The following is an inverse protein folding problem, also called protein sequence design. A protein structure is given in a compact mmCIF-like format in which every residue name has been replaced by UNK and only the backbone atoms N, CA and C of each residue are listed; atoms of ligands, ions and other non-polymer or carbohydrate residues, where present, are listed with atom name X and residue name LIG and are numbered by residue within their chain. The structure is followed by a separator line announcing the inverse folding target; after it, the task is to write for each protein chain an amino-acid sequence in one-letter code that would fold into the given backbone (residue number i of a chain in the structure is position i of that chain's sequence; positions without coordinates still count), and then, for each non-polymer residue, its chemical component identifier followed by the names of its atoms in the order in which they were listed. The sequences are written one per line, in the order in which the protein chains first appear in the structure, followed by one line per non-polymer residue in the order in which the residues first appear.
data_IF_196774820266
#
_entry.id   IF_196774820266
#
_cell.length_a   1.000
_cell.length_b   1.000
_cell.length_c   1.000
_cell.angle_alpha   90.00
_cell.angle_beta   90.00
_cell.angle_gamma   90.00
#
_symmetry.space_group_name_H-M   'P 1'
#
loop_
_entity.id
_entity.type
_entity.pdbx_description
1 polymer ?
#
# COMPACT_ATOMS: atom_id res chain seq x y z
N UNK A 1 -4.62 -0.21 0.68
CA UNK A 1 -5.67 -1.07 0.75
C UNK A 1 -5.20 -1.95 1.26
N UNK A 2 -5.32 -2.78 2.34
CA UNK A 2 -4.51 -4.02 3.01
C UNK A 2 -5.26 -5.30 2.16
N UNK A 3 -6.63 -5.31 1.73
CA UNK A 3 -7.28 -6.66 1.28
C UNK A 3 -6.45 -7.31 -0.30
N UNK A 4 -5.83 -6.66 -0.43
CA UNK A 4 -5.21 -6.94 -1.75
C UNK A 4 -4.18 -7.98 -1.90
N UNK A 5 -3.68 -7.93 -0.15
CA UNK A 5 -2.84 -9.00 0.31
C UNK A 5 -3.15 -10.36 0.77
N UNK A 6 -4.73 -10.15 1.12
CA UNK A 6 -5.24 -11.26 1.56
C UNK A 6 -6.06 -12.42 0.25
N UNK A 7 -5.27 -11.88 -1.18
CA UNK A 7 -5.39 -12.83 -2.35
C UNK A 7 -4.39 -13.75 -2.50
N UNK A 8 -4.41 -14.72 -2.75
CA UNK A 8 -3.35 -15.93 -2.93
C UNK A 8 -2.56 -15.32 -4.12
N UNK A 9 -1.44 -15.34 -3.64
CA UNK A 9 -0.19 -14.71 -5.08
C UNK A 9 -0.13 -13.77 -5.23
N UNK A 10 -0.31 -12.70 -3.91
CA UNK A 10 -0.13 -11.25 -3.87
C UNK A 10 1.19 -11.02 -3.01
N UNK A 11 2.22 -10.05 -3.49
CA UNK A 11 3.27 -9.61 -2.73
C UNK A 11 3.27 -7.98 -3.13
N UNK A 12 3.69 -7.29 -1.94
CA UNK A 12 3.79 -6.01 -1.84
C UNK A 12 5.46 -5.93 -2.25
N UNK A 13 5.38 -5.21 -3.58
CA UNK A 13 6.85 -4.88 -4.01
C UNK A 13 6.85 -3.06 -3.97
N UNK A 14 7.81 -2.63 -4.22
CA UNK A 14 8.14 -1.19 -4.13
C UNK A 14 8.98 -0.58 -2.41
N UNK A 15 8.47 0.33 -1.66
CA UNK A 15 9.02 0.99 -0.49
C UNK A 15 8.23 0.66 0.54
N UNK A 16 8.52 0.85 2.09
CA UNK A 16 7.60 0.27 3.09
C UNK A 16 6.98 1.62 3.27
N UNK A 17 5.44 1.06 3.68
CA UNK A 17 4.18 1.97 3.46
C UNK A 17 4.44 3.06 5.01
N UNK A 18 3.65 4.16 4.87
CA UNK A 18 3.76 5.38 5.84
C UNK A 18 3.19 5.40 7.46
N UNK A 19 3.07 3.55 7.51
CA UNK A 19 2.63 3.29 8.96
C UNK A 19 1.40 4.54 9.18
N UNK A 20 0.39 4.13 8.38
CA UNK A 20 -0.61 4.83 8.91
C UNK A 20 -1.56 4.66 9.61
N UNK A 21 -2.64 5.21 10.90
CA UNK A 21 -3.24 5.22 11.80
C UNK A 21 -4.58 4.10 11.61
N UNK A 22 -5.10 3.09 12.45
CA UNK A 22 -6.65 2.39 12.40
C UNK A 22 -7.83 3.11 11.83
N UNK A 23 -7.58 4.61 11.81
CA UNK A 23 -8.75 5.66 11.54
C UNK A 23 -8.96 5.96 10.20
N UNK A 24 -9.97 5.61 9.63
CA UNK A 24 -10.58 5.51 7.80
C UNK A 24 -11.43 6.89 7.94
N UNK A 25 -12.00 7.50 9.27
CA UNK A 25 -12.91 8.43 8.63
C UNK A 25 -12.95 9.57 9.92
N UNK A 26 -11.65 10.53 9.25
CA UNK A 26 -11.96 12.08 10.53
C UNK A 26 -12.58 13.15 10.04
N UNK A 27 -13.45 13.64 11.47
CA UNK A 27 -13.91 14.97 11.00
C UNK A 27 -12.77 15.60 11.69
N UNK A 28 -13.55 17.44 11.05
CA UNK A 28 -12.72 18.56 11.26
C UNK A 28 -13.29 19.50 12.04
N UNK A 29 -13.49 19.83 13.27
CA UNK A 29 -14.41 20.56 13.97
C UNK A 29 -13.86 21.67 14.27
N UNK A 30 -14.20 23.08 14.00
CA UNK A 30 -13.51 24.04 14.36
C UNK A 30 -13.66 24.33 16.09
N UNK A 31 -12.75 25.17 16.72
CA UNK A 31 -13.22 25.13 18.14
C UNK A 31 -13.95 26.59 18.20
N UNK A 32 -14.84 27.00 19.08
CA UNK A 32 -15.34 28.24 19.14
C UNK A 32 -14.89 29.19 19.44
N UNK A 33 -13.48 28.99 20.11
CA UNK A 33 -12.96 30.29 20.24
C UNK A 33 -12.22 30.59 18.71
N UNK A 34 -12.38 29.60 18.06
CA UNK A 34 -11.99 30.36 16.29
C UNK A 34 -10.36 29.99 16.17
N UNK A 35 -9.45 29.47 17.50
CA UNK A 35 -7.84 29.69 17.37
C UNK A 35 -7.51 28.11 16.35
N UNK A 36 -8.29 26.96 16.69
CA UNK A 36 -7.47 26.08 16.51
C UNK A 36 -9.07 24.72 15.70
N UNK A 37 -8.24 23.94 15.02
CA UNK A 37 -9.34 22.86 14.61
C UNK A 37 -8.77 21.50 15.08
N UNK A 38 -9.82 20.88 15.88
CA UNK A 38 -10.37 19.35 16.22
C UNK A 38 -10.05 18.43 15.11
N UNK A 39 -9.28 17.77 14.92
CA UNK A 39 -9.67 16.53 14.41
C UNK A 39 -10.16 15.49 15.40
N UNK A 40 -11.63 15.06 14.83
CA UNK A 40 -11.73 13.87 15.62
C UNK A 40 -12.04 12.30 14.71
N UNK A 41 -11.46 11.13 15.30
CA UNK A 41 -11.65 10.22 13.90
C UNK A 41 -12.92 9.76 14.37
N UNK A 42 -13.90 9.27 13.67
CA UNK A 42 -15.18 8.88 13.79
C UNK A 42 -15.52 7.79 13.50
N UNK A 43 -14.44 6.77 12.87
CA UNK A 43 -14.38 5.46 12.36
C UNK A 43 -13.06 4.66 12.67
N UNK A 44 -13.09 3.89 13.45
CA UNK A 44 -11.70 2.53 13.39
C UNK A 44 -11.97 1.28 12.53
N UNK A 45 -11.15 1.09 11.77
CA UNK A 45 -10.22 0.06 10.86
C UNK A 45 -10.66 -1.56 11.45
N UNK A 46 -11.57 -2.29 11.12
CA UNK A 46 -10.87 -3.64 12.02
C UNK A 46 -11.06 -5.39 11.37
N UNK A 47 -10.03 -5.47 12.09
CA UNK A 47 -9.79 -6.71 10.99
C UNK A 47 -7.76 -6.80 10.41
N UNK A 48 -7.65 -5.64 10.51
CA UNK A 48 -6.55 -5.39 9.79
C UNK A 48 -5.58 -6.68 9.90
N UNK A 49 -4.40 -6.81 8.93
CA UNK A 49 -3.57 -7.42 8.50
C UNK A 49 -2.50 -7.11 9.34
N UNK A 50 -1.92 -5.91 9.38
CA UNK A 50 -1.04 -4.97 10.51
C UNK A 50 -1.62 -4.01 11.73
N UNK A 51 -0.55 -4.17 12.65
CA UNK A 51 -0.84 -3.33 13.27
C UNK A 51 -1.03 -1.54 13.13
N UNK A 52 -1.60 -0.72 14.33
CA UNK A 52 -1.74 0.29 14.06
C UNK A 52 -0.15 1.13 14.12
N UNK A 53 0.11 1.91 13.27
CA UNK A 53 1.29 2.64 12.96
C UNK A 53 2.13 1.44 12.47
N UNK A 54 1.94 0.59 11.98
CA UNK A 54 2.72 -0.40 11.89
C UNK A 54 3.03 -0.14 10.06
N UNK A 55 4.32 -0.31 9.39
CA UNK A 55 4.41 -0.38 8.00
C UNK A 55 4.32 -1.78 7.46
N UNK A 56 3.47 -1.74 6.50
CA UNK A 56 4.47 -2.98 5.97
C UNK A 56 5.71 -2.62 4.98
N UNK A 57 6.35 -4.02 5.12
CA UNK A 57 7.54 -4.22 4.49
C UNK A 57 7.51 -4.90 3.16
N UNK A 58 7.70 -3.83 2.14
CA UNK A 58 7.77 -4.77 0.78
C UNK A 58 8.84 -6.12 0.65
N UNK A 59 8.45 -7.33 -0.08
CA UNK A 59 9.30 -8.42 0.05
C UNK A 59 10.46 -8.73 -0.81
N UNK A 60 10.39 -7.69 -2.51
CA UNK A 60 11.04 -6.67 -3.57
C UNK A 60 10.91 -4.70 -3.17
N UNK A 61 12.13 -4.92 -2.21
CA UNK A 61 12.32 -3.31 -2.57
C UNK A 61 12.75 -2.62 -3.37
N UNK A 62 12.21 -1.24 -3.81
CA UNK A 62 12.27 -0.92 -5.30
C UNK A 62 12.85 0.84 -4.79
N UNK A 63 13.66 1.32 -4.40
CA UNK A 63 14.17 2.40 -3.98
C UNK A 63 13.64 3.75 -4.69
N UNK A 64 14.32 3.54 -6.56
CA UNK A 64 13.61 4.71 -7.37
C UNK A 64 13.24 4.11 -8.70
N UNK A 65 13.03 5.35 -9.48
CA UNK A 65 12.03 5.14 -10.90
C UNK A 65 12.93 4.05 -11.59
N UNK A 66 14.67 3.88 -11.67
CA UNK A 66 15.20 3.09 -12.22
C UNK A 66 15.25 1.43 -12.25
N UNK A 67 14.69 1.06 -10.80
CA UNK A 67 14.75 0.21 -10.12
C UNK A 67 13.50 -0.32 -10.52
N UNK A 68 12.11 0.58 -10.50
CA UNK A 68 10.95 0.00 -11.26
C UNK A 68 10.97 -0.17 -12.41
N UNK A 69 11.34 0.55 -13.31
CA UNK A 69 11.49 0.49 -14.70
C UNK A 69 12.60 -1.26 -15.25
N UNK A 70 13.38 -1.59 -14.35
CA UNK A 70 14.05 -2.91 -14.49
C UNK A 70 12.98 -3.55 -14.23
N UNK A 71 12.76 -3.79 -13.01
CA UNK A 71 11.86 -4.97 -12.29
C UNK A 71 10.50 -5.17 -12.98
N UNK A 72 9.64 -3.62 -14.02
CA UNK A 72 8.88 -4.22 -14.84
C UNK A 72 9.31 -4.71 -15.26
N UNK A 73 10.42 -4.49 -16.60
CA UNK A 73 10.93 -5.10 -18.27
C UNK A 73 11.57 -6.06 -17.68
N UNK A 74 11.84 -6.68 -16.66
CA UNK A 74 11.72 -8.12 -16.57
C UNK A 74 10.67 -9.14 -16.05
N UNK A 75 9.63 -8.25 -16.02
CA UNK A 75 8.09 -8.81 -15.68
C UNK A 75 7.55 -9.05 -16.93
N UNK A 76 7.42 -8.08 -17.46
CA UNK A 76 6.71 -8.28 -18.80
C UNK A 76 7.52 -9.16 -19.62
N UNK A 77 8.35 -9.38 -19.63
CA UNK A 77 9.82 -9.91 -20.49
C UNK A 77 9.26 -11.51 -20.41
N UNK A 78 9.33 -11.92 -19.06
CA UNK A 78 8.70 -13.55 -18.24
C UNK A 78 7.46 -13.51 -18.48
N UNK A 79 6.06 -12.61 -19.17
CA UNK A 79 4.93 -13.06 -19.26
C UNK A 79 4.77 -13.17 -20.98
N UNK A 80 5.72 -12.19 -21.49
CA UNK A 80 5.27 -11.97 -23.09
C UNK A 80 6.17 -13.32 -23.84
N UNK A 81 6.84 -14.15 -23.16
CA UNK A 81 7.43 -15.22 -24.04
C UNK A 81 6.04 -16.25 -24.05
N UNK A 82 6.35 -16.50 -25.67
CA UNK A 82 5.33 -17.12 -26.35
C UNK A 82 4.96 -18.78 -26.24
N UNK A 83 3.36 -18.48 -26.21
CA UNK A 83 3.08 -19.99 -25.78
C UNK A 83 3.63 -20.83 -27.92
N UNK A 84 5.07 -21.69 -27.59
CA UNK A 84 4.99 -22.82 -27.95
C UNK A 84 5.30 -22.79 -30.06
N UNK A 85 6.42 -22.27 -30.32
CA UNK A 85 6.91 -22.80 -31.56
C UNK A 85 7.05 -24.02 -30.98
N UNK A 86 6.40 -24.74 -32.61
CA UNK A 86 6.39 -26.40 -32.43
C UNK A 86 6.56 -26.59 -33.83
N UNK A 87 7.38 -27.45 -34.62
CA UNK A 87 7.97 -27.55 -36.11
C UNK A 87 6.53 -28.25 -36.61
#
# INVERSE_FOLDING_TARGET
MDRLLEGPGVEQVGQPTGADTLYTEVESVQLPSGRATLLLPMQRLQGRQRGALQPYAPRVRLDDTAAVNAWLRREVAAVSLPAGTTP
#
